data_IF_692292411660
#
_entry.id   IF_692292411660
#
_cell.length_a   1.000
_cell.length_b   1.000
_cell.length_c   1.000
_cell.angle_alpha   90.00
_cell.angle_beta   90.00
_cell.angle_gamma   90.00
#
_symmetry.space_group_name_H-M   'P 1'
#
loop_
_entity.id
_entity.type
_entity.pdbx_description
1 polymer ?
#
# COMPACT_ATOMS: atom_id res chain seq x y z
N UNK A 1 2.82 31.97 -10.82
CA UNK A 1 3.40 32.44 -9.55
C UNK A 1 2.46 32.36 -8.20
N UNK A 2 3.45 30.65 -8.14
CA UNK A 2 3.80 30.11 -6.78
C UNK A 2 4.34 30.22 -5.71
N UNK A 3 4.41 30.41 -4.55
CA UNK A 3 5.84 30.43 -3.85
C UNK A 3 6.45 29.22 -3.37
N UNK A 4 7.49 28.77 -3.49
CA UNK A 4 8.80 27.95 -3.02
C UNK A 4 8.77 28.20 -1.83
N UNK A 5 8.16 27.43 -1.47
CA UNK A 5 8.44 26.85 0.54
C UNK A 5 8.48 25.50 1.17
N UNK A 6 8.87 24.50 0.35
CA UNK A 6 9.46 23.43 0.75
C UNK A 6 10.35 22.31 0.44
N UNK A 7 11.51 23.08 0.85
CA UNK A 7 13.06 22.48 0.71
C UNK A 7 14.00 23.36 1.36
N UNK A 8 13.67 22.84 2.57
CA UNK A 8 15.25 23.75 3.36
C UNK A 8 14.83 22.95 4.78
N UNK A 9 15.18 21.68 5.20
CA UNK A 9 16.16 21.08 5.95
C UNK A 9 16.42 19.95 6.18
N UNK A 10 17.26 19.40 5.70
CA UNK A 10 18.29 18.52 6.08
C UNK A 10 19.42 19.04 6.77
N UNK A 11 19.59 19.10 8.01
CA UNK A 11 21.12 19.44 9.13
C UNK A 11 21.58 17.84 8.51
N UNK A 12 22.48 17.92 7.62
CA UNK A 12 23.49 17.08 8.31
C UNK A 12 24.43 17.35 9.76
N UNK A 13 23.56 16.48 10.60
CA UNK A 13 24.52 16.26 11.45
C UNK A 13 25.32 15.06 11.96
N UNK A 14 26.61 15.88 11.56
CA UNK A 14 27.47 14.63 12.35
C UNK A 14 27.61 15.43 13.85
N UNK A 15 26.47 14.68 14.65
CA UNK A 15 26.30 15.56 15.56
C UNK A 15 26.12 13.88 16.97
N UNK A 16 26.99 14.07 17.68
CA UNK A 16 27.36 12.78 19.06
C UNK A 16 25.97 13.16 19.04
N UNK A 17 24.78 12.20 19.52
CA UNK A 17 23.72 12.20 19.96
C UNK A 17 23.83 12.52 21.46
N UNK A 18 24.03 12.77 21.92
CA UNK A 18 23.66 12.43 23.61
C UNK A 18 22.55 12.07 23.89
N UNK A 19 23.02 11.04 24.49
CA UNK A 19 21.15 10.07 24.57
C UNK A 19 20.86 10.77 26.16
N UNK A 20 19.44 10.87 25.53
CA UNK A 20 18.80 11.36 26.69
C UNK A 20 18.54 10.24 27.93
N UNK A 21 19.30 9.36 27.62
CA UNK A 21 18.60 7.69 28.60
C UNK A 21 20.47 7.29 29.10
N UNK A 22 20.68 7.56 29.94
CA UNK A 22 21.72 7.02 30.44
C UNK A 22 22.40 5.41 30.93
N UNK A 23 21.24 4.83 31.81
CA UNK A 23 21.39 4.12 32.71
C UNK A 23 20.57 2.68 31.59
N UNK A 24 21.27 1.49 31.90
CA UNK A 24 20.19 0.40 31.46
C UNK A 24 18.70 0.11 31.86
N UNK A 25 18.71 0.60 32.66
CA UNK A 25 16.83 0.91 32.95
C UNK A 25 16.25 1.85 32.12
N UNK A 26 16.36 2.54 32.13
CA UNK A 26 16.15 4.03 31.35
C UNK A 26 16.30 3.61 29.57
N UNK A 27 17.46 3.01 28.91
CA UNK A 27 17.18 2.37 27.76
C UNK A 27 16.15 1.30 27.48
N UNK A 28 15.76 0.96 28.44
CA UNK A 28 14.64 -0.79 28.09
C UNK A 28 13.71 -0.23 28.43
N UNK A 29 13.25 0.62 29.26
CA UNK A 29 12.38 1.52 29.22
C UNK A 29 11.95 2.16 28.12
N UNK A 30 13.18 3.14 27.49
CA UNK A 30 12.46 3.77 26.08
C UNK A 30 12.16 2.22 25.16
N UNK A 31 12.78 1.24 25.08
CA UNK A 31 12.80 0.61 24.50
C UNK A 31 11.16 -0.32 24.47
N UNK A 32 11.19 -0.42 25.60
CA UNK A 32 9.29 -0.84 25.55
C UNK A 32 8.20 0.37 25.32
N UNK A 33 8.59 1.41 25.96
CA UNK A 33 7.65 2.63 25.27
C UNK A 33 7.65 2.70 23.51
N UNK A 34 8.73 2.55 22.86
CA UNK A 34 9.28 2.52 21.54
C UNK A 34 8.39 1.31 20.47
N UNK A 35 7.96 0.15 21.13
CA UNK A 35 7.32 -0.56 20.74
C UNK A 35 5.81 -0.53 20.70
N UNK A 36 5.32 -0.11 21.88
CA UNK A 36 4.28 0.92 22.29
C UNK A 36 3.96 1.45 21.37
N UNK A 37 4.35 2.19 20.87
CA UNK A 37 3.75 3.44 20.06
C UNK A 37 4.01 3.07 18.60
N UNK A 38 5.40 2.12 18.20
CA UNK A 38 5.02 1.24 17.03
C UNK A 38 3.81 0.24 16.90
N UNK A 39 3.34 -0.06 17.65
CA UNK A 39 1.75 -0.67 17.34
C UNK A 39 1.05 0.22 17.65
N UNK A 40 1.04 1.02 18.38
CA UNK A 40 -0.29 2.32 18.11
C UNK A 40 -0.21 2.95 17.04
N UNK A 41 1.11 3.11 16.09
CA UNK A 41 1.24 3.91 14.78
C UNK A 41 0.23 3.34 14.11
N UNK A 42 0.49 1.67 13.95
CA UNK A 42 -0.35 0.90 12.79
C UNK A 42 -1.64 0.76 13.15
N UNK A 43 -2.32 1.25 14.58
CA UNK A 43 -3.78 1.57 14.75
C UNK A 43 -4.47 2.44 14.56
N UNK A 44 -3.44 3.65 14.87
CA UNK A 44 -3.58 5.42 15.02
C UNK A 44 -4.78 5.36 13.86
N UNK A 45 -5.67 6.25 14.72
CA UNK A 45 -7.01 6.92 13.97
C UNK A 45 -6.79 8.68 13.98
N UNK A 46 -7.27 9.63 13.28
CA UNK A 46 -7.02 11.07 13.04
C UNK A 46 -7.59 11.50 14.50
N UNK A 47 -6.56 12.18 15.12
CA UNK A 47 -7.04 13.02 16.11
C UNK A 47 -6.78 11.94 17.26
N UNK A 48 -6.04 10.77 17.16
CA UNK A 48 -5.39 10.20 18.30
C UNK A 48 -4.48 11.41 19.62
N UNK A 49 -4.91 11.21 20.80
CA UNK A 49 -4.42 12.33 22.19
C UNK A 49 -3.09 11.22 22.43
N UNK A 50 -1.75 11.54 21.97
CA UNK A 50 -0.73 11.09 22.64
C UNK A 50 -0.51 11.30 24.12
N UNK A 51 -1.30 12.28 24.51
CA UNK A 51 -1.81 12.62 26.14
C UNK A 51 -2.17 12.09 26.64
N UNK A 52 -3.16 12.00 26.22
CA UNK A 52 -4.20 10.43 26.81
C UNK A 52 -3.83 9.62 27.06
N UNK A 53 -3.29 8.71 25.99
CA UNK A 53 -2.47 7.85 25.58
C UNK A 53 -1.39 7.09 26.80
N UNK A 54 -0.66 8.82 27.43
CA UNK A 54 0.08 8.24 28.35
C UNK A 54 0.07 8.20 29.64
N UNK A 55 -0.68 9.19 29.45
CA UNK A 55 -2.06 9.07 30.96
C UNK A 55 -2.56 7.65 31.50
N UNK A 56 -2.81 7.22 30.08
CA UNK A 56 -3.47 5.63 30.37
C UNK A 56 -2.89 4.88 30.64
N UNK A 57 -1.44 4.43 30.07
CA UNK A 57 -0.66 4.13 29.79
C UNK A 57 0.25 3.61 31.92
N UNK A 58 0.24 4.98 32.23
CA UNK A 58 0.91 5.70 33.35
C UNK A 58 -0.03 4.83 34.54
N UNK A 59 -1.47 5.13 34.26
CA UNK A 59 -2.21 4.44 35.22
C UNK A 59 -2.33 2.91 35.29
N UNK A 60 -2.56 2.41 34.40
CA UNK A 60 -2.82 0.94 34.08
C UNK A 60 -1.05 0.30 34.85
N UNK A 61 -0.21 0.99 34.62
CA UNK A 61 1.38 0.56 35.24
C UNK A 61 1.01 0.60 36.94
N UNK A 62 0.94 1.95 37.42
CA UNK A 62 0.63 2.37 38.84
C UNK A 62 -0.66 1.56 39.57
N UNK A 63 -1.59 1.36 38.64
CA UNK A 63 -2.85 0.55 39.45
C UNK A 63 -3.76 1.73 39.63
N UNK A 64 -3.66 2.84 39.40
CA UNK A 64 -4.83 3.58 39.32
C UNK A 64 -6.17 3.36 38.98
N UNK A 65 -7.21 4.29 39.29
CA UNK A 65 -8.74 3.83 38.71
C UNK A 65 -8.31 4.54 37.80
N UNK A 66 -9.63 4.07 36.93
CA UNK A 66 -9.95 4.79 35.31
C UNK A 66 -10.32 6.37 35.81
N UNK A 67 -9.63 7.30 35.04
CA UNK A 67 -10.11 8.26 34.72
C UNK A 67 -10.92 9.10 33.71
N UNK A 68 -11.43 7.52 33.19
CA UNK A 68 -13.10 8.04 32.15
C UNK A 68 -13.51 6.49 31.94
N UNK A 69 -14.87 6.24 32.41
CA UNK A 69 -15.64 5.44 32.72
C UNK A 69 -15.62 4.23 31.50
N UNK A 70 -15.68 2.79 31.83
CA UNK A 70 -15.81 1.99 30.65
C UNK A 70 -17.19 2.29 29.74
N UNK A 71 -17.59 3.16 30.53
CA UNK A 71 -18.92 3.23 29.24
C UNK A 71 -18.84 4.25 28.28
N UNK A 72 -17.51 5.13 29.14
CA UNK A 72 -17.69 6.66 27.82
C UNK A 72 -16.18 6.12 26.54
N UNK A 73 -15.49 5.40 27.24
CA UNK A 73 -14.43 4.65 26.65
C UNK A 73 -15.29 3.58 25.38
N UNK A 74 -16.02 2.99 25.89
CA UNK A 74 -16.86 2.08 24.74
C UNK A 74 -17.91 3.27 24.39
N UNK A 75 -18.13 3.65 24.13
CA UNK A 75 -18.83 5.28 23.47
C UNK A 75 -18.02 5.42 22.55
N UNK A 76 -16.70 5.39 22.84
CA UNK A 76 -16.06 6.79 21.75
C UNK A 76 -15.04 6.11 20.88
N UNK A 77 -15.00 4.30 21.28
CA UNK A 77 -14.17 3.42 20.67
C UNK A 77 -15.41 3.13 19.55
N UNK A 78 -16.54 3.12 19.28
CA UNK A 78 -17.78 2.48 18.90
C UNK A 78 -17.72 4.06 17.64
N UNK A 79 -17.88 5.36 18.32
CA UNK A 79 -18.08 6.51 17.33
C UNK A 79 -16.56 6.38 16.25
N UNK A 80 -15.80 6.10 16.57
CA UNK A 80 -14.11 6.31 16.18
C UNK A 80 -14.70 5.19 15.21
N UNK A 81 -14.47 4.09 15.84
CA UNK A 81 -15.33 2.98 14.55
C UNK A 81 -15.67 3.34 13.59
N UNK A 82 -17.20 3.31 13.60
CA UNK A 82 -18.12 4.02 12.83
C UNK A 82 -17.70 5.05 11.93
N UNK A 83 -16.95 6.01 12.59
CA UNK A 83 -16.09 7.33 11.40
C UNK A 83 -14.78 6.68 10.37
N UNK A 84 -14.37 5.44 11.13
CA UNK A 84 -13.75 4.99 10.09
C UNK A 84 -14.20 4.19 9.23
N UNK A 85 -14.95 3.52 8.97
CA UNK A 85 -16.23 2.57 8.48
C UNK A 85 -16.68 3.38 7.10
N UNK A 86 -17.00 4.81 7.90
CA UNK A 86 -17.91 5.18 6.57
C UNK A 86 -16.86 6.35 5.97
N UNK A 87 -15.65 6.39 5.89
CA UNK A 87 -14.33 6.49 5.35
C UNK A 87 -13.86 5.99 4.54
N UNK A 88 -14.07 4.50 5.14
CA UNK A 88 -13.58 3.49 4.40
C UNK A 88 -14.31 3.43 3.22
N UNK A 89 -15.55 3.45 3.20
CA UNK A 89 -16.58 3.30 2.56
C UNK A 89 -16.79 4.12 1.13
N UNK A 90 -16.68 5.17 2.09
CA UNK A 90 -16.20 6.37 0.84
C UNK A 90 -15.43 6.58 0.13
N UNK A 91 -14.09 5.96 0.24
CA UNK A 91 -13.53 5.42 -0.21
C UNK A 91 -13.00 4.39 -1.22
N UNK A 92 -14.18 3.59 -1.15
CA UNK A 92 -14.81 1.87 -1.92
C UNK A 92 -15.01 2.47 -2.90
N UNK A 93 -16.42 3.38 -2.52
CA UNK A 93 -17.35 3.93 -3.67
C UNK A 93 -16.46 4.87 -4.71
N UNK A 94 -15.73 5.57 -3.90
CA UNK A 94 -15.30 6.69 -5.21
C UNK A 94 -13.88 5.73 -5.93
N UNK A 95 -13.56 4.66 -5.17
CA UNK A 95 -12.35 3.71 -5.88
C UNK A 95 -13.31 3.04 -7.20
N UNK A 96 -14.25 2.56 -6.70
CA UNK A 96 -14.93 1.67 -7.92
C UNK A 96 -15.31 2.37 -8.87
N UNK A 97 -16.34 3.53 -8.51
CA UNK A 97 -16.46 4.64 -9.54
C UNK A 97 -15.32 4.91 -10.62
N UNK A 98 -14.18 5.39 -10.01
CA UNK A 98 -12.82 5.87 -11.06
C UNK A 98 -12.35 4.59 -11.60
N UNK A 99 -12.13 3.34 -10.99
CA UNK A 99 -11.62 2.08 -11.91
C UNK A 99 -12.34 1.58 -12.93
N UNK A 100 -13.99 1.66 -12.53
CA UNK A 100 -14.86 1.00 -13.65
C UNK A 100 -15.04 2.59 -15.02
N UNK A 101 -15.04 3.45 -14.60
CA UNK A 101 -14.81 4.75 -15.40
C UNK A 101 -13.42 4.14 -16.44
N UNK A 102 -12.38 4.13 -15.68
CA UNK A 102 -10.93 4.22 -16.37
C UNK A 102 -11.30 2.72 -16.97
N UNK A 103 -11.55 1.93 -16.53
CA UNK A 103 -11.58 0.53 -17.47
C UNK A 103 -12.80 0.82 -19.05
N UNK A 104 -13.58 1.49 -18.97
CA UNK A 104 -14.14 1.58 -20.12
C UNK A 104 -13.36 2.55 -20.66
N UNK A 105 -13.07 4.11 -20.52
CA UNK A 105 -12.40 4.24 -21.24
C UNK A 105 -10.85 3.62 -21.91
N UNK A 106 -10.04 2.75 -20.93
CA UNK A 106 -9.18 2.32 -21.47
C UNK A 106 -9.67 1.15 -22.61
N UNK A 107 -10.60 0.06 -22.77
CA UNK A 107 -10.96 -0.45 -23.58
C UNK A 107 -11.34 -0.17 -24.74
N UNK A 108 -12.05 1.22 -25.14
CA UNK A 108 -11.92 1.96 -26.14
C UNK A 108 -10.69 2.24 -27.22
N UNK A 109 -9.60 2.49 -26.30
CA UNK A 109 -8.27 2.53 -26.96
C UNK A 109 -7.65 2.09 -27.78
N UNK A 110 -7.31 2.05 -28.80
CA UNK A 110 -6.58 1.67 -30.01
C UNK A 110 -5.52 0.86 -29.11
N UNK A 111 -4.99 -0.73 -29.77
CA UNK A 111 -3.98 -1.19 -28.88
C UNK A 111 -4.52 -1.74 -27.98
N UNK A 112 -5.49 -1.67 -27.39
CA UNK A 112 -6.05 -2.25 -25.74
C UNK A 112 -6.43 -3.71 -26.42
N UNK A 113 -6.10 -4.82 -25.71
CA UNK A 113 -6.56 -6.04 -25.54
C UNK A 113 -7.30 -6.36 -24.20
N UNK A 114 -8.73 -6.57 -24.28
CA UNK A 114 -9.54 -7.35 -23.40
C UNK A 114 -9.47 -8.66 -23.14
N UNK A 115 -9.30 -9.29 -22.26
CA UNK A 115 -9.27 -10.92 -21.96
C UNK A 115 -10.91 -10.69 -21.66
N UNK A 116 -11.36 -12.31 -21.75
CA UNK A 116 -12.86 -12.83 -20.95
C UNK A 116 -12.91 -12.39 -19.61
N UNK A 117 -11.45 -12.61 -18.61
CA UNK A 117 -11.28 -12.56 -17.54
C UNK A 117 -11.85 -10.85 -17.38
N UNK A 118 -11.69 -10.52 -17.88
CA UNK A 118 -11.49 -8.61 -18.15
C UNK A 118 -10.51 -8.07 -17.70
N UNK A 119 -9.64 -8.59 -17.97
CA UNK A 119 -7.91 -8.01 -17.83
C UNK A 119 -8.01 -7.13 -19.11
N UNK A 120 -7.20 -6.11 -18.91
CA UNK A 120 -6.83 -5.30 -20.12
C UNK A 120 -5.65 -5.24 -20.09
N UNK A 121 -4.73 -5.02 -21.53
CA UNK A 121 -3.42 -5.13 -21.46
C UNK A 121 -3.53 -4.25 -22.84
N UNK A 122 -1.74 -3.20 -23.21
CA UNK A 122 -1.31 -2.85 -23.92
C UNK A 122 0.13 -3.19 -24.14
N UNK A 123 0.66 -3.97 -25.17
CA UNK A 123 1.74 -4.09 -25.43
C UNK A 123 2.33 -3.07 -25.67
N UNK A 124 2.99 -2.91 -24.97
CA UNK A 124 4.81 -1.59 -25.22
C UNK A 124 5.53 -1.66 -25.88
N UNK A 125 6.03 -2.85 -25.46
CA UNK A 125 7.46 -3.46 -26.18
C UNK A 125 6.87 -5.17 -26.46
N UNK A 126 7.20 -5.46 -27.56
CA UNK A 126 7.10 -6.80 -27.93
C UNK A 126 8.71 -7.52 -27.67
N UNK A 127 8.67 -8.82 -26.48
CA UNK A 127 9.58 -9.48 -26.51
C UNK A 127 9.53 -10.75 -27.97
N UNK A 128 10.37 -11.43 -27.27
CA UNK A 128 10.78 -12.48 -28.64
C UNK A 128 11.43 -13.57 -27.50
N UNK A 129 11.42 -14.02 -26.24
CA UNK A 129 11.76 -14.85 -25.71
C UNK A 129 10.54 -15.90 -25.41
N UNK A 130 10.84 -16.60 -24.46
CA UNK A 130 10.04 -18.17 -23.73
C UNK A 130 8.73 -17.51 -23.29
N UNK A 131 7.53 -17.84 -22.87
CA UNK A 131 6.80 -17.02 -22.30
C UNK A 131 6.79 -18.39 -20.64
N UNK A 132 6.34 -17.72 -19.32
CA UNK A 132 6.37 -18.29 -18.64
C UNK A 132 5.22 -18.94 -18.45
N UNK A 133 5.72 -20.72 -17.85
CA UNK A 133 4.70 -21.48 -17.35
C UNK A 133 3.95 -21.28 -15.50
N UNK A 134 3.17 -21.64 -15.33
CA UNK A 134 2.49 -21.24 -14.32
C UNK A 134 3.26 -21.60 -13.03
N UNK A 135 4.09 -22.73 -13.27
CA UNK A 135 4.83 -23.21 -12.00
C UNK A 135 6.33 -22.61 -12.26
N UNK A 136 6.17 -21.55 -13.38
CA UNK A 136 7.98 -20.96 -13.45
C UNK A 136 8.24 -19.65 -12.08
N UNK A 137 9.14 -19.46 -11.73
CA UNK A 137 9.56 -17.76 -11.34
C UNK A 137 9.80 -16.90 -12.08
N UNK A 138 9.66 -15.87 -12.19
CA UNK A 138 9.76 -14.64 -12.82
C UNK A 138 10.49 -13.91 -12.24
N UNK A 139 11.64 -12.68 -12.90
CA UNK A 139 12.11 -11.49 -12.53
C UNK A 139 11.34 -10.35 -13.57
N UNK A 140 11.04 -9.61 -12.99
CA UNK A 140 9.93 -8.69 -13.24
C UNK A 140 10.80 -6.87 -12.85
N UNK A 141 10.59 -5.73 -14.10
CA UNK A 141 10.69 -4.59 -13.18
C UNK A 141 8.96 -4.35 -13.49
N UNK A 142 7.93 -3.77 -12.08
CA UNK A 142 6.97 -2.80 -12.51
C UNK A 142 6.68 -1.56 -11.73
N UNK A 143 5.12 -1.18 -12.49
CA UNK A 143 5.60 0.41 -11.83
C UNK A 143 3.96 0.26 -11.73
N UNK A 144 3.19 0.56 -10.40
CA UNK A 144 2.16 0.48 -9.94
C UNK A 144 1.13 1.59 -9.85
N UNK A 145 0.38 1.60 -10.01
CA UNK A 145 -0.40 3.17 -9.89
C UNK A 145 -1.89 2.80 -10.00
N UNK A 146 -2.70 3.55 -9.00
CA UNK A 146 -3.99 3.59 -9.41
C UNK A 146 -4.41 4.66 -10.65
N UNK A 147 -5.80 4.52 -10.85
CA UNK A 147 -5.83 5.15 -12.25
C UNK A 147 -5.37 6.85 -12.47
N UNK A 148 -5.50 7.36 -11.42
CA UNK A 148 -5.66 8.81 -11.19
C UNK A 148 -3.88 9.30 -11.65
N UNK A 149 -3.05 7.87 -11.64
CA UNK A 149 -1.86 8.06 -11.77
C UNK A 149 -0.81 8.14 -10.14
N UNK A 150 -1.48 7.99 -9.14
CA UNK A 150 -0.96 7.44 -7.86
C UNK A 150 -0.10 6.12 -8.03
N UNK A 151 1.33 6.42 -7.46
CA UNK A 151 2.14 4.89 -7.46
C UNK A 151 1.86 4.69 -5.85
N UNK A 152 1.23 3.17 -5.69
CA UNK A 152 1.28 2.45 -4.48
C UNK A 152 2.61 1.79 -4.38
N UNK A 153 3.21 1.03 -5.78
CA UNK A 153 4.38 0.25 -5.67
C UNK A 153 5.33 0.29 -6.91
N UNK A 154 6.26 0.33 -6.75
CA UNK A 154 7.38 0.41 -7.83
C UNK A 154 8.65 -0.15 -7.63
N UNK A 155 9.08 -1.39 -8.74
CA UNK A 155 10.70 -1.86 -8.25
C UNK A 155 11.45 -1.17 -8.86
N UNK A 156 10.92 -0.51 -9.77
CA UNK A 156 12.02 0.61 -10.72
C UNK A 156 11.83 1.86 -10.09
N UNK A 157 11.34 2.59 -9.03
CA UNK A 157 11.76 3.12 -8.01
C UNK A 157 12.76 3.02 -6.84
N UNK A 158 12.71 1.19 -6.91
CA UNK A 158 13.88 0.69 -5.67
C UNK A 158 14.98 0.50 -6.36
N UNK A 159 15.14 0.68 -7.67
CA UNK A 159 15.97 0.49 -8.86
C UNK A 159 16.50 -0.87 -8.44
N UNK A 160 15.88 -2.04 -7.93
CA UNK A 160 15.99 -3.46 -8.10
C UNK A 160 14.62 -4.42 -9.13
N UNK A 161 14.96 -5.00 -9.32
CA UNK A 161 13.71 -5.87 -10.04
C UNK A 161 13.39 -6.93 -9.14
N UNK A 162 12.39 -7.05 -9.18
CA UNK A 162 11.29 -8.34 -8.13
C UNK A 162 11.25 -9.74 -8.61
N UNK A 163 11.49 -10.95 -7.98
CA UNK A 163 11.02 -11.80 -8.32
C UNK A 163 10.35 -12.30 -7.21
N UNK A 164 8.97 -13.42 -8.63
CA UNK A 164 7.78 -13.84 -8.07
C UNK A 164 7.52 -15.31 -8.95
N UNK A 165 6.88 -15.94 -7.90
CA UNK A 165 6.98 -17.39 -8.36
C UNK A 165 5.10 -16.79 -9.37
N UNK A 166 4.36 -17.08 -10.46
CA UNK A 166 3.83 -16.65 -11.50
C UNK A 166 2.63 -17.03 -10.41
N UNK A 167 2.72 -17.78 -10.13
CA UNK A 167 1.23 -18.33 -8.90
C UNK A 167 1.14 -17.32 -7.36
N UNK A 168 2.09 -16.46 -7.55
CA UNK A 168 2.71 -16.22 -5.90
C UNK A 168 1.82 -14.62 -5.75
N UNK A 169 1.35 -14.07 -7.04
CA UNK A 169 1.06 -12.81 -7.50
C UNK A 169 -0.73 -12.42 -7.70
N UNK A 170 -1.03 -11.32 -8.05
CA UNK A 170 -2.43 -11.27 -7.77
C UNK A 170 -3.12 -12.19 -9.45
N UNK A 171 -4.38 -12.06 -9.71
CA UNK A 171 -5.34 -13.12 -10.91
C UNK A 171 -4.58 -12.37 -11.66
N UNK A 172 -4.90 -10.77 -12.34
CA UNK A 172 -4.55 -10.30 -13.22
C UNK A 172 -3.12 -10.77 -13.62
N UNK A 173 -2.00 -10.76 -12.73
CA UNK A 173 -0.69 -10.65 -13.26
C UNK A 173 -0.31 -12.37 -13.76
N UNK A 174 -1.14 -13.01 -12.89
CA UNK A 174 -0.81 -14.77 -13.35
C UNK A 174 -1.28 -15.09 -14.82
N UNK A 175 -2.34 -14.01 -15.30
CA UNK A 175 -2.86 -14.35 -16.44
C UNK A 175 -1.81 -13.66 -17.43
N UNK A 176 -1.60 -12.08 -17.00
CA UNK A 176 -0.66 -11.57 -18.07
C UNK A 176 0.41 -11.90 -18.13
N UNK A 177 1.18 -12.61 -17.08
CA UNK A 177 2.58 -13.38 -17.35
C UNK A 177 2.78 -14.97 -17.82
N UNK A 178 1.79 -15.41 -18.15
CA UNK A 178 1.33 -16.86 -19.39
C UNK A 178 1.34 -16.32 -20.57
N UNK A 179 0.73 -14.78 -20.68
CA UNK A 179 0.35 -14.57 -22.08
C UNK A 179 2.21 -13.69 -22.48
N UNK A 180 2.57 -13.19 -22.04
CA UNK A 180 3.87 -12.14 -22.03
C UNK A 180 5.00 -13.39 -22.39
N UNK A 181 5.96 -12.47 -23.46
CA UNK A 181 7.56 -12.83 -23.79
C UNK A 181 8.40 -12.61 -22.73
N UNK A 182 9.35 -13.20 -22.45
CA UNK A 182 10.44 -12.04 -22.05
C UNK A 182 11.23 -11.47 -22.40
N UNK A 183 11.06 -9.99 -22.17
CA UNK A 183 11.63 -8.83 -23.42
C UNK A 183 10.75 -8.19 -23.70
N UNK A 184 9.25 -8.69 -23.26
CA UNK A 184 8.25 -7.60 -23.55
C UNK A 184 7.92 -6.99 -22.18
N UNK A 185 7.19 -5.64 -22.63
CA UNK A 185 6.80 -5.02 -21.67
C UNK A 185 5.22 -4.40 -21.84
N UNK A 186 5.03 -4.18 -20.59
CA UNK A 186 3.13 -4.39 -20.83
C UNK A 186 2.44 -3.27 -19.97
N UNK A 187 1.45 -2.66 -20.79
CA UNK A 187 0.44 -1.73 -19.88
C UNK A 187 -0.66 -3.03 -19.39
N UNK A 188 -0.56 -3.13 -18.53
CA UNK A 188 -2.05 -4.05 -17.74
C UNK A 188 -2.48 -3.05 -17.10
N UNK A 189 -4.16 -3.27 -17.30
CA UNK A 189 -5.55 -2.38 -16.33
C UNK A 189 -6.20 -3.56 -15.95
N UNK A 190 -5.85 -3.66 -14.54
CA UNK A 190 -6.59 -4.80 -13.55
C UNK A 190 -7.47 -4.57 -12.36
N UNK A 191 -8.75 -4.70 -13.11
CA UNK A 191 -10.20 -4.42 -12.47
C UNK A 191 -9.77 -5.67 -11.02
N UNK A 192 -10.77 -4.86 -10.08
CA UNK A 192 -10.85 -5.27 -8.92
C UNK A 192 -10.73 -6.61 -8.08
N UNK A 193 -11.26 -7.81 -9.49
CA UNK A 193 -11.79 -8.64 -8.98
C UNK A 193 -10.38 -9.74 -9.55
N UNK A 194 -9.66 -9.31 -10.28
CA UNK A 194 -8.43 -10.22 -10.87
C UNK A 194 -7.45 -9.33 -9.70
N UNK A 195 -7.43 -8.55 -8.85
CA UNK A 195 -6.51 -7.69 -8.14
C UNK A 195 -6.64 -8.22 -6.12
N UNK A 196 -7.14 -7.30 -5.70
CA UNK A 196 -7.27 -7.48 -4.36
C UNK A 196 -8.71 -7.43 -3.89
N UNK A 197 -9.41 -6.99 -4.75
CA UNK A 197 -11.09 -7.35 -4.94
C UNK A 197 -12.18 -6.46 -3.51
N UNK A 198 -12.84 -7.14 -2.70
CA UNK A 198 -13.52 -6.35 -2.13
C UNK A 198 -12.55 -5.82 -0.53
N UNK A 199 -11.55 -6.51 -0.07
CA UNK A 199 -11.11 -6.20 1.07
C UNK A 199 -9.77 -5.22 0.52
N UNK A 200 -9.30 -4.86 -0.46
CA UNK A 200 -8.68 -4.10 -0.58
C UNK A 200 -7.14 -5.13 -0.45
N UNK A 201 -5.92 -4.30 0.56
CA UNK A 201 -4.68 -4.76 0.88
C UNK A 201 -3.74 -3.45 1.01
N UNK A 202 -3.41 -3.16 2.41
CA UNK A 202 -2.77 -2.11 2.94
C UNK A 202 -3.06 -1.01 2.33
N UNK A 203 -2.23 -0.23 2.03
CA UNK A 203 -2.41 1.17 1.24
C UNK A 203 -3.80 1.39 -0.02
N UNK A 204 -4.12 -0.36 -0.59
CA UNK A 204 -5.10 -0.42 -1.56
C UNK A 204 -6.79 -0.74 -1.33
N UNK A 205 -7.18 0.48 -1.73
CA UNK A 205 -8.59 0.60 -0.79
C UNK A 205 -9.64 -0.64 -1.70
N UNK A 206 -10.51 -0.87 -0.80
CA UNK A 206 -11.05 -2.15 -1.39
C UNK A 206 -12.02 -1.39 -3.14
N UNK A 207 -12.17 -2.44 -3.77
CA UNK A 207 -12.73 -2.23 -5.27
C UNK A 207 -12.05 -1.55 -6.35
N UNK A 208 -10.10 -1.35 -5.76
CA UNK A 208 -9.41 -0.50 -6.56
C UNK A 208 -9.23 -1.17 -7.96
N UNK A 209 -9.29 -0.55 -8.80
CA UNK A 209 -8.72 -1.03 -9.94
C UNK A 209 -7.23 -0.58 -10.38
N UNK A 210 -6.17 -1.35 -10.49
CA UNK A 210 -4.77 -1.35 -10.88
C UNK A 210 -4.48 -0.82 -12.01
N UNK A 211 -3.42 0.04 -12.52
CA UNK A 211 -2.61 -0.30 -13.93
C UNK A 211 -1.36 -0.26 -13.23
N UNK A 212 -0.48 -1.18 -14.25
CA UNK A 212 0.70 -1.58 -13.77
C UNK A 212 1.45 -1.69 -14.96
N UNK A 213 2.66 -1.32 -15.18
CA UNK A 213 3.62 -1.11 -16.34
C UNK A 213 4.60 -2.30 -15.75
N UNK A 214 4.71 -3.27 -16.92
CA UNK A 214 5.06 -5.09 -16.17
C UNK A 214 6.73 -5.28 -16.92
N UNK A 215 7.49 -5.27 -16.85
CA UNK A 215 8.38 -5.61 -17.56
C UNK A 215 9.14 -6.74 -17.26
N UNK A 216 9.14 -8.01 -18.63
CA UNK A 216 9.21 -9.43 -17.95
C UNK A 216 10.80 -9.44 -18.82
N UNK A 217 11.34 -9.65 -17.67
CA UNK A 217 13.04 -9.72 -18.12
C UNK A 217 13.75 -10.85 -17.77
N UNK A 218 12.92 -12.17 -17.15
CA UNK A 218 13.63 -13.82 -17.32
C UNK A 218 12.82 -14.42 -16.45
N UNK A 219 12.87 -15.81 -16.95
CA UNK A 219 12.35 -17.01 -16.01
C UNK A 219 13.76 -17.67 -15.69
N UNK A 220 13.40 -17.77 -14.08
CA UNK A 220 14.37 -17.97 -13.38
C UNK A 220 13.78 -19.30 -12.32
#
# INVERSE_FOLDING_TARGET
MMPDHYFRYMPTQLGVSMSLFHTTEQKASYGIGRQIGDQLAQQSFEGLDLAAVKQGIEDAVLGNDFAVSHEAIGEAFEEITAKLEAAERELSVAARAEGEAHLASNAARSGVTVTDSGLQYEVLTAGIGAQPAKSDKVRVHYHGTFPDGRVFDSSVTRGQPAEFPVTGVIAGWVEALQLMTVGSKWKLTIPHHLAYGERGAGSIPPFSTLVFEVELLDII
#
